data_IF_622265761558
#
_entry.id   IF_622265761558
#
_cell.length_a   1.000
_cell.length_b   1.000
_cell.length_c   1.000
_cell.angle_alpha   90.00
_cell.angle_beta   90.00
_cell.angle_gamma   90.00
#
_symmetry.space_group_name_H-M   'P 1'
#
loop_
_entity.id
_entity.type
_entity.pdbx_description
1 polymer ?
#
# COMPACT_ATOMS: atom_id res chain seq x y z
N UNK A 1 2.88 0.15 22.25
CA UNK A 1 1.78 1.14 22.16
C UNK A 1 0.48 0.44 22.27
N UNK A 2 -0.28 -0.36 21.82
CA UNK A 2 -1.16 -0.61 21.89
C UNK A 2 -1.07 -1.79 23.15
N UNK A 3 0.39 -2.68 22.88
CA UNK A 3 -0.01 -3.36 23.95
C UNK A 3 0.10 -3.39 25.31
N UNK A 4 0.36 -1.88 25.78
CA UNK A 4 0.42 -1.75 27.40
C UNK A 4 -0.69 -1.57 28.46
N UNK A 5 -0.44 -1.94 28.91
CA UNK A 5 -2.05 -2.11 30.24
C UNK A 5 -2.88 -1.13 30.39
N UNK A 6 -2.81 -0.21 30.11
CA UNK A 6 -3.40 1.49 29.87
C UNK A 6 -4.12 1.07 28.24
N UNK A 7 -3.96 0.38 27.44
CA UNK A 7 -4.52 0.13 26.42
C UNK A 7 -5.00 -1.06 26.10
N UNK A 8 -5.27 -1.69 27.45
CA UNK A 8 -5.70 -2.96 26.86
C UNK A 8 -7.47 -2.89 26.73
N UNK A 9 -8.08 -3.89 25.62
CA UNK A 9 -9.58 -3.28 25.96
C UNK A 9 -10.26 -3.88 26.91
N UNK A 10 -11.21 -2.63 27.49
CA UNK A 10 -11.70 -3.48 28.88
C UNK A 10 -12.36 -4.71 28.09
N UNK A 11 -12.85 -5.29 29.55
CA UNK A 11 -13.22 -6.70 29.34
C UNK A 11 -14.72 -6.98 28.63
N UNK A 12 -15.61 -5.90 28.87
CA UNK A 12 -17.04 -5.93 28.34
C UNK A 12 -16.83 -5.87 26.99
N UNK A 13 -15.59 -5.58 25.88
CA UNK A 13 -15.64 -4.65 25.06
C UNK A 13 -15.72 -6.80 24.11
N UNK A 14 -15.13 -7.42 24.78
CA UNK A 14 -14.99 -8.62 23.81
C UNK A 14 -16.17 -9.70 23.99
N UNK A 15 -16.99 -9.13 24.86
CA UNK A 15 -18.32 -9.93 23.97
C UNK A 15 -19.52 -9.28 23.76
N UNK A 16 -19.56 -9.38 22.23
CA UNK A 16 -20.40 -8.91 21.26
C UNK A 16 -21.59 -8.82 21.27
N UNK A 17 -22.35 -9.77 22.04
CA UNK A 17 -23.30 -9.49 23.18
C UNK A 17 -23.96 -8.63 23.89
N UNK A 18 -22.88 -7.54 24.35
CA UNK A 18 -22.90 -7.09 25.34
C UNK A 18 -22.48 -5.67 24.94
N UNK A 19 -21.77 -5.65 23.82
CA UNK A 19 -21.42 -4.19 22.92
C UNK A 19 -22.22 -3.45 22.43
N UNK A 20 -22.88 -2.20 23.04
CA UNK A 20 -23.54 -1.47 21.91
C UNK A 20 -23.07 -0.36 21.19
N UNK A 21 -22.64 -0.64 20.14
CA UNK A 21 -21.77 0.08 19.04
C UNK A 21 -22.21 1.74 19.35
N UNK A 22 -23.33 1.67 19.37
CA UNK A 22 -23.94 3.55 19.96
C UNK A 22 -23.88 4.32 20.75
N UNK A 23 -23.46 3.41 22.13
CA UNK A 23 -23.35 3.90 23.21
C UNK A 23 -22.08 4.74 23.26
N UNK A 24 -22.04 6.12 24.13
CA UNK A 24 -21.41 7.03 24.75
C UNK A 24 -19.62 6.70 24.81
N UNK A 25 -20.07 5.48 25.92
CA UNK A 25 -18.75 4.80 26.65
C UNK A 25 -18.00 4.17 25.17
N UNK A 26 -18.80 3.31 24.53
CA UNK A 26 -17.79 2.90 23.33
C UNK A 26 -17.41 4.12 22.66
N UNK A 27 -18.17 5.07 21.97
CA UNK A 27 -17.69 5.93 21.46
C UNK A 27 -16.11 6.16 21.64
N UNK A 28 -16.19 6.96 22.86
CA UNK A 28 -15.11 7.53 23.82
C UNK A 28 -13.99 6.74 23.97
N UNK A 29 -14.29 5.66 24.03
CA UNK A 29 -13.14 4.49 24.25
C UNK A 29 -12.13 4.44 22.58
N UNK A 30 -12.62 4.57 21.50
CA UNK A 30 -12.10 4.18 20.24
C UNK A 30 -11.71 5.31 19.88
N UNK A 31 -12.54 6.62 20.11
CA UNK A 31 -11.90 7.96 20.18
C UNK A 31 -11.03 9.01 20.83
N UNK A 32 -10.68 8.02 22.30
CA UNK A 32 -9.66 8.58 22.78
C UNK A 32 -7.98 8.00 22.20
N UNK A 33 -8.30 6.45 21.44
CA UNK A 33 -7.06 5.74 20.79
C UNK A 33 -6.81 6.67 19.62
N UNK A 34 -7.93 6.70 18.87
CA UNK A 34 -7.79 7.72 18.06
C UNK A 34 -6.90 8.86 17.93
N UNK A 35 -7.73 9.81 18.73
CA UNK A 35 -6.79 11.04 19.28
C UNK A 35 -5.10 10.69 19.82
N UNK A 36 -4.83 9.76 20.35
CA UNK A 36 -3.56 9.49 20.81
C UNK A 36 -2.68 9.34 19.54
N UNK A 37 -3.22 8.30 19.09
CA UNK A 37 -3.17 8.09 17.64
C UNK A 37 -2.49 9.30 16.43
N UNK A 38 -3.26 9.70 16.50
CA UNK A 38 -3.37 11.12 15.28
C UNK A 38 -2.14 11.69 16.59
N UNK A 39 -1.66 12.46 17.72
CA UNK A 39 -0.90 12.98 17.83
C UNK A 39 0.43 12.60 17.60
N UNK A 40 0.60 11.16 18.35
CA UNK A 40 1.77 10.86 18.21
C UNK A 40 2.20 10.75 16.30
N UNK A 41 1.19 10.51 15.62
CA UNK A 41 1.50 10.43 14.24
C UNK A 41 2.14 11.85 13.92
N UNK A 42 1.33 12.98 14.14
CA UNK A 42 1.56 14.14 14.07
C UNK A 42 3.17 14.73 14.34
N UNK A 43 3.29 14.30 15.23
CA UNK A 43 4.78 14.60 16.17
C UNK A 43 6.35 13.83 15.49
N UNK A 44 5.53 12.66 15.22
CA UNK A 44 6.31 11.87 14.25
C UNK A 44 7.08 12.22 13.21
N UNK A 45 5.56 12.45 12.48
CA UNK A 45 5.75 13.02 10.57
C UNK A 45 6.52 14.31 10.98
N UNK A 46 6.18 15.19 11.81
CA UNK A 46 7.60 16.50 12.38
C UNK A 46 9.26 16.10 11.91
N UNK A 47 9.28 15.16 13.13
CA UNK A 47 10.52 14.41 12.82
C UNK A 47 10.93 13.98 11.41
N UNK A 48 9.85 13.06 10.69
CA UNK A 48 10.66 12.39 9.69
C UNK A 48 10.70 13.87 8.35
N UNK A 49 9.62 14.83 8.47
CA UNK A 49 10.04 15.92 7.85
C UNK A 49 11.29 16.56 8.05
N UNK A 50 11.61 16.65 8.94
CA UNK A 50 12.96 17.47 9.36
C UNK A 50 13.99 16.52 8.68
N UNK A 51 13.88 14.96 9.24
CA UNK A 51 15.05 14.30 8.37
C UNK A 51 15.06 14.38 7.02
N UNK A 52 13.71 14.84 6.24
CA UNK A 52 14.24 14.61 4.79
C UNK A 52 14.17 15.82 4.39
N UNK A 53 14.23 17.24 4.77
CA UNK A 53 14.38 18.67 4.42
C UNK A 53 15.56 18.78 4.94
N UNK A 54 15.95 18.72 5.83
CA UNK A 54 18.12 18.61 6.48
C UNK A 54 18.83 17.94 5.96
N UNK A 55 18.23 17.21 4.75
CA UNK A 55 19.30 16.37 3.57
C UNK A 55 19.96 15.34 4.22
N UNK A 56 19.71 14.56 5.86
CA UNK A 56 20.31 13.83 6.53
C UNK A 56 20.28 12.39 5.72
N UNK A 57 19.27 12.06 5.36
CA UNK A 57 18.74 10.94 4.20
C UNK A 57 19.67 10.86 3.11
N UNK A 58 20.37 12.04 2.33
CA UNK A 58 21.49 11.83 1.35
C UNK A 58 22.47 11.48 2.32
N UNK A 59 22.65 11.45 2.99
CA UNK A 59 23.90 11.09 3.87
C UNK A 59 23.77 9.42 4.23
N UNK A 60 22.82 9.12 4.89
CA UNK A 60 22.18 8.15 5.36
C UNK A 60 22.40 7.03 3.99
N UNK A 61 21.98 7.58 2.74
CA UNK A 61 21.88 6.47 1.66
C UNK A 61 23.41 5.92 1.36
N UNK A 62 24.45 6.16 1.77
CA UNK A 62 25.70 5.25 1.48
C UNK A 62 25.77 3.92 2.80
N UNK A 63 24.64 4.28 3.63
CA UNK A 63 24.79 2.71 4.63
C UNK A 63 23.47 1.77 4.32
N UNK A 64 22.09 2.58 3.89
CA UNK A 64 21.12 2.08 2.75
C UNK A 64 21.19 1.42 1.86
N UNK A 65 21.07 -0.16 1.56
CA UNK A 65 21.51 -1.17 0.36
C UNK A 65 20.65 -2.08 0.93
N UNK A 66 19.80 -3.09 -0.62
CA UNK A 66 18.83 -4.45 -0.95
C UNK A 66 19.47 -4.96 0.77
N UNK A 67 20.70 -5.06 0.76
CA UNK A 67 20.99 -6.04 2.49
C UNK A 67 20.80 -5.47 3.27
N UNK A 68 20.07 -4.22 3.50
CA UNK A 68 19.33 -3.54 4.86
C UNK A 68 18.11 -3.28 4.96
N UNK A 69 17.42 -3.39 3.18
CA UNK A 69 16.28 -2.81 3.08
C UNK A 69 15.64 -4.72 3.45
N UNK A 70 15.92 -5.73 2.73
CA UNK A 70 15.17 -6.48 2.90
C UNK A 70 14.65 -7.23 4.34
N UNK A 71 16.16 -7.42 5.51
CA UNK A 71 15.60 -7.66 7.10
C UNK A 71 14.71 -6.12 7.42
N UNK A 72 15.14 -5.01 7.14
CA UNK A 72 14.32 -4.39 7.86
C UNK A 72 12.46 -4.50 7.08
N UNK A 73 12.09 -4.66 5.81
CA UNK A 73 10.98 -5.26 5.25
C UNK A 73 10.56 -6.10 5.98
N UNK A 74 11.82 -7.16 6.60
CA UNK A 74 10.85 -8.96 6.76
C UNK A 74 10.54 -8.59 8.88
N UNK A 75 11.11 -7.62 9.27
CA UNK A 75 10.83 -7.03 10.49
C UNK A 75 9.85 -6.84 10.74
N UNK A 76 9.50 -5.56 9.63
CA UNK A 76 8.37 -5.11 9.70
C UNK A 76 6.86 -5.65 9.20
N UNK A 77 7.24 -6.86 8.59
CA UNK A 77 6.20 -8.49 8.38
C UNK A 77 5.57 -9.37 9.69
N UNK A 78 6.69 -9.11 10.06
CA UNK A 78 6.67 -10.74 11.27
C UNK A 78 5.77 -10.30 12.46
N UNK A 79 5.78 -9.04 12.94
CA UNK A 79 4.35 -8.85 13.97
C UNK A 79 3.05 -9.03 13.10
N UNK A 80 2.70 -8.67 11.86
CA UNK A 80 1.72 -8.70 11.15
C UNK A 80 1.28 -10.31 11.34
N UNK A 81 2.10 -11.05 11.62
CA UNK A 81 1.58 -12.82 11.27
C UNK A 81 0.66 -13.23 12.10
N UNK A 82 0.54 -12.37 12.88
CA UNK A 82 -0.24 -13.00 14.43
C UNK A 82 -1.84 -12.99 14.14
N UNK A 83 -1.73 -11.38 13.52
CA UNK A 83 -3.19 -10.77 13.48
C UNK A 83 -3.53 -11.11 12.08
N UNK A 84 -2.68 -11.74 10.91
CA UNK A 84 -3.21 -12.30 9.95
C UNK A 84 -3.76 -13.82 10.04
N UNK A 85 -3.00 -14.45 11.09
CA UNK A 85 -3.03 -15.67 11.73
C UNK A 85 -4.51 -15.72 12.22
N UNK A 86 -4.79 -14.58 12.74
CA UNK A 86 -6.40 -14.63 13.91
C UNK A 86 -7.79 -14.61 12.87
N UNK A 87 -6.86 -13.65 11.72
CA UNK A 87 -7.92 -13.79 10.86
C UNK A 87 -7.79 -14.50 9.98
N UNK A 88 -7.31 -15.31 9.25
CA UNK A 88 -7.10 -16.70 8.44
C UNK A 88 -7.64 -17.77 8.90
N UNK A 89 -7.58 -17.52 10.42
CA UNK A 89 -7.77 -18.68 11.41
C UNK A 89 -9.38 -18.93 11.24
N UNK A 90 -10.04 -17.33 10.71
CA UNK A 90 -11.54 -17.53 11.12
C UNK A 90 -12.44 -18.59 9.96
N UNK A 91 -11.49 -18.96 8.94
CA UNK A 91 -12.12 -19.73 8.29
C UNK A 91 -10.74 -20.05 6.85
N UNK A 92 -9.98 -21.16 7.86
CA UNK A 92 -8.63 -21.69 6.66
C UNK A 92 -9.34 -21.97 5.45
N UNK A 93 -10.56 -22.55 4.86
CA UNK A 93 -10.38 -23.04 3.52
C UNK A 93 -10.69 -21.49 2.79
N UNK A 94 -11.01 -20.78 3.33
CA UNK A 94 -11.40 -19.58 2.37
C UNK A 94 -10.04 -18.81 2.03
N UNK A 95 -9.53 -18.64 3.14
CA UNK A 95 -8.01 -18.42 3.38
C UNK A 95 -7.31 -19.27 2.28
N UNK A 96 -7.30 -20.53 2.45
CA UNK A 96 -6.58 -21.02 1.56
C UNK A 96 -6.83 -20.94 -0.15
N UNK A 97 -8.05 -20.71 -0.27
CA UNK A 97 -8.06 -20.37 -1.55
C UNK A 97 -7.33 -19.20 -1.78
N UNK A 98 -8.48 -17.89 -0.92
CA UNK A 98 -7.61 -16.85 -1.40
C UNK A 98 -6.04 -16.80 -1.36
N UNK A 99 -5.21 -17.27 -1.00
CA UNK A 99 -3.83 -17.44 -1.18
C UNK A 99 -3.45 -18.28 -2.30
N UNK A 100 -4.69 -19.22 -3.18
CA UNK A 100 -4.20 -20.10 -4.02
C UNK A 100 -4.79 -19.25 -4.98
N UNK A 101 -5.53 -18.02 -5.17
CA UNK A 101 -5.97 -17.57 -6.36
C UNK A 101 -5.52 -16.53 -6.52
N UNK A 102 -4.54 -15.79 -5.35
CA UNK A 102 -3.38 -15.00 -5.55
C UNK A 102 -1.96 -15.62 -6.40
N UNK A 103 -1.38 -16.84 -5.89
CA UNK A 103 -0.69 -17.20 -6.72
C UNK A 103 -0.57 -17.74 -7.93
N UNK A 104 -2.26 -18.13 -8.48
CA UNK A 104 -2.90 -18.83 -9.71
C UNK A 104 -2.45 -17.43 -10.50
N UNK A 105 -3.10 -15.95 -10.22
CA UNK A 105 -3.39 -15.27 -11.15
C UNK A 105 -1.62 -14.47 -11.22
N UNK A 106 -1.01 -14.07 -9.94
CA UNK A 106 0.35 -13.14 -10.20
C UNK A 106 1.40 -14.62 -10.53
N UNK A 107 0.92 -15.60 -10.43
CA UNK A 107 2.47 -16.72 -11.35
C UNK A 107 2.17 -16.99 -12.37
N UNK A 108 0.81 -17.66 -12.43
CA UNK A 108 0.80 -18.91 -13.78
C UNK A 108 -0.53 -17.57 -14.58
N UNK A 109 -1.30 -17.04 -14.24
CA UNK A 109 -1.76 -16.04 -15.51
C UNK A 109 -1.34 -15.16 -15.49
N UNK A 110 -0.07 -14.65 -15.18
CA UNK A 110 0.73 -13.18 -15.59
C UNK A 110 0.46 -12.76 -17.16
N UNK A 111 0.93 -14.01 -17.55
CA UNK A 111 1.00 -13.49 -19.40
C UNK A 111 -0.37 -13.91 -19.63
N UNK A 112 -1.36 -13.73 -19.63
CA UNK A 112 -2.82 -13.99 -20.22
C UNK A 112 -3.07 -12.68 -20.51
N UNK A 113 -2.93 -12.17 -21.83
CA UNK A 113 -3.91 -11.36 -22.20
C UNK A 113 -5.27 -11.17 -22.31
N UNK A 114 -6.00 -10.60 -21.78
CA UNK A 114 -7.59 -10.36 -21.92
C UNK A 114 -7.46 -9.22 -22.90
N UNK A 115 -8.28 -9.69 -23.81
CA UNK A 115 -9.24 -8.78 -25.23
C UNK A 115 -10.14 -7.80 -24.28
N UNK A 116 -9.06 -6.44 -24.02
CA UNK A 116 -10.34 -5.50 -23.79
C UNK A 116 -11.09 -4.54 -24.99
N UNK A 117 -12.31 -4.43 -25.26
CA UNK A 117 -12.98 -3.86 -26.27
C UNK A 117 -12.53 -2.10 -25.88
N UNK A 118 -11.48 -1.81 -26.29
CA UNK A 118 -11.15 0.02 -26.67
C UNK A 118 -12.38 0.55 -27.64
N UNK A 119 -13.13 1.45 -27.14
CA UNK A 119 -13.95 2.54 -28.40
C UNK A 119 -12.95 3.73 -28.29
N UNK A 120 -12.60 3.52 -29.70
CA UNK A 120 -11.89 5.00 -29.89
C UNK A 120 -12.30 5.23 -31.21
N UNK A 121 -12.51 6.73 -31.33
CA UNK A 121 -12.78 7.67 -33.06
C UNK A 121 -13.59 6.27 -34.08
N UNK A 122 -14.70 5.73 -33.56
CA UNK A 122 -16.10 5.06 -34.39
C UNK A 122 -15.74 3.58 -34.53
N UNK A 123 -14.51 3.31 -34.58
CA UNK A 123 -14.21 1.84 -34.71
C UNK A 123 -13.76 1.21 -33.26
N UNK A 124 -14.41 0.23 -32.77
CA UNK A 124 -13.99 -1.12 -31.93
C UNK A 124 -12.92 -1.64 -31.94
N UNK A 125 -11.81 -1.24 -31.32
CA UNK A 125 -10.47 -2.38 -31.52
C UNK A 125 -10.33 -3.12 -30.55
N UNK A 126 -9.82 -4.18 -30.55
CA UNK A 126 -9.59 -5.27 -29.31
C UNK A 126 -8.42 -4.68 -28.72
N UNK A 127 -8.42 -4.28 -28.07
CA UNK A 127 -6.81 -4.23 -26.83
C UNK A 127 -6.42 -5.41 -26.12
N UNK A 128 -5.12 -5.68 -26.38
CA UNK A 128 -4.74 -6.84 -24.65
C UNK A 128 -4.03 -5.91 -23.87
N UNK A 129 -4.91 -6.65 -22.87
CA UNK A 129 -4.52 -6.25 -21.25
C UNK A 129 -4.48 -7.11 -20.08
N UNK A 130 -3.01 -6.51 -20.02
CA UNK A 130 -2.68 -7.86 -18.65
C UNK A 130 -3.40 -7.61 -17.13
N UNK A 131 -4.35 -8.20 -17.26
CA UNK A 131 -5.81 -7.76 -16.17
C UNK A 131 -4.87 -8.46 -15.00
N UNK A 132 -4.64 -9.74 -15.25
CA UNK A 132 -4.19 -10.35 -14.09
C UNK A 132 -2.37 -10.30 -13.69
N UNK A 133 -1.75 -9.22 -14.34
CA UNK A 133 -0.57 -8.99 -13.72
C UNK A 133 -0.28 -7.69 -12.48
N UNK A 134 -1.41 -6.48 -13.39
CA UNK A 134 -2.01 -5.37 -13.00
C UNK A 134 -2.48 -5.46 -11.47
N UNK A 135 -3.55 -6.54 -11.31
CA UNK A 135 -4.72 -6.62 -9.96
C UNK A 135 -4.71 -8.06 -10.04
N UNK A 136 -3.85 -8.65 -9.65
CA UNK A 136 -3.52 -10.26 -9.02
C UNK A 136 -4.70 -10.30 -7.94
N UNK A 137 -3.82 -9.17 -6.69
CA UNK A 137 -4.78 -9.60 -5.44
C UNK A 137 -6.41 -8.53 -5.23
N UNK A 138 -6.70 -7.99 -6.09
CA UNK A 138 -7.67 -7.50 -6.02
C UNK A 138 -8.47 -8.17 -6.73
N UNK A 139 -8.30 -8.97 -7.71
CA UNK A 139 -9.26 -9.60 -8.17
C UNK A 139 -9.07 -11.15 -7.16
N UNK A 140 -8.65 -11.66 -6.95
CA UNK A 140 -8.56 -12.74 -5.63
C UNK A 140 -9.21 -12.77 -4.83
N UNK A 141 -9.28 -11.70 -4.22
CA UNK A 141 -10.23 -10.94 -3.35
C UNK A 141 -11.63 -10.73 -3.79
N UNK A 142 -11.97 -10.13 -4.95
CA UNK A 142 -13.57 -10.18 -5.46
C UNK A 142 -14.06 -11.56 -5.79
N UNK A 143 -12.86 -12.10 -6.25
CA UNK A 143 -13.60 -13.47 -6.54
C UNK A 143 -13.79 -14.20 -5.27
N UNK A 144 -13.30 -14.28 -4.10
CA UNK A 144 -12.97 -15.09 -3.01
C UNK A 144 -14.57 -14.40 -2.15
N UNK A 145 -14.45 -12.76 -2.65
CA UNK A 145 -15.25 -12.54 -1.65
C UNK A 145 -17.08 -12.39 -2.20
N UNK A 146 -17.17 -13.07 -3.82
CA UNK A 146 -18.39 -13.60 -4.19
C UNK A 146 -18.65 -15.27 -4.06
N UNK A 147 -17.73 -15.84 -3.93
CA UNK A 147 -18.00 -17.43 -3.34
C UNK A 147 -18.51 -16.96 -1.79
N UNK A 148 -18.07 -16.35 -0.96
CA UNK A 148 -18.67 -15.74 0.24
C UNK A 148 -19.71 -16.05 0.32
N UNK A 149 -20.47 -14.68 -0.74
CA UNK A 149 -21.42 -14.06 -0.76
C UNK A 149 -22.62 -15.40 -1.40
N UNK A 150 -21.83 -16.26 -2.29
CA UNK A 150 -22.59 -16.86 -3.15
C UNK A 150 -22.87 -18.21 -1.22
N UNK A 151 -22.07 -18.47 -1.22
CA UNK A 151 -21.93 -19.73 0.03
C UNK A 151 -23.01 -19.07 1.20
N UNK A 152 -22.83 -17.79 1.67
CA UNK A 152 -23.84 -17.05 2.28
C UNK A 152 -25.56 -17.15 1.93
N UNK A 153 -26.19 -17.00 0.62
CA UNK A 153 -27.26 -17.04 0.41
C UNK A 153 -27.78 -18.33 0.06
N UNK A 154 -26.47 -19.46 -0.56
CA UNK A 154 -26.87 -20.68 -0.15
C UNK A 154 -27.21 -21.30 1.31
N UNK A 155 -26.81 -20.09 2.29
CA UNK A 155 -27.16 -20.58 3.69
C UNK A 155 -26.00 -22.11 3.97
N UNK A 156 -24.86 -22.21 3.04
CA UNK A 156 -24.10 -22.96 3.40
C UNK A 156 -23.14 -23.05 4.79
N UNK A 157 -23.10 -21.64 5.03
CA UNK A 157 -22.10 -21.04 5.76
C UNK A 157 -23.36 -20.87 7.44
N UNK A 158 -22.80 -21.17 8.69
CA UNK A 158 -23.34 -21.05 9.64
C UNK A 158 -24.26 -19.65 10.26
N UNK A 159 -25.18 -19.71 10.96
CA UNK A 159 -26.09 -18.18 10.96
C UNK A 159 -25.81 -18.17 12.55
N UNK A 160 -25.38 -19.01 13.48
CA UNK A 160 -24.84 -19.15 14.78
C UNK A 160 -23.40 -18.35 15.21
N UNK A 161 -23.22 -17.35 15.68
CA UNK A 161 -22.40 -16.66 16.07
C UNK A 161 -21.15 -17.51 16.53
N UNK A 162 -21.26 -18.53 17.52
CA UNK A 162 -20.18 -18.97 18.04
C UNK A 162 -19.34 -20.32 16.92
N UNK A 163 -20.51 -20.76 15.58
CA UNK A 163 -20.04 -21.39 15.13
C UNK A 163 -19.22 -21.36 14.09
N UNK A 164 -18.25 -22.04 13.69
CA UNK A 164 -16.88 -22.32 12.61
C UNK A 164 -17.14 -21.38 11.14
N UNK A 165 -16.79 -20.56 10.90
CA UNK A 165 -17.53 -20.10 9.82
C UNK A 165 -18.21 -18.65 9.55
N UNK A 166 -19.20 -18.74 10.88
CA UNK A 166 -19.54 -17.21 11.03
C UNK A 166 -19.00 -16.34 10.28
N UNK A 167 -17.88 -16.25 10.55
CA UNK A 167 -17.34 -14.97 10.48
C UNK A 167 -17.14 -14.55 9.01
N UNK A 168 -16.95 -16.13 8.14
CA UNK A 168 -17.07 -15.81 6.57
C UNK A 168 -17.96 -14.71 5.94
N UNK A 169 -19.26 -14.93 6.51
CA UNK A 169 -20.40 -14.56 6.02
C UNK A 169 -20.76 -13.19 5.42
N UNK A 170 -20.95 -12.77 4.23
CA UNK A 170 -20.88 -11.35 3.89
C UNK A 170 -22.40 -10.09 4.36
N UNK A 171 -23.28 -11.58 5.27
CA UNK A 171 -24.34 -10.78 5.84
C UNK A 171 -24.04 -9.76 7.10
N UNK A 172 -23.07 -10.39 7.80
CA UNK A 172 -22.64 -10.53 9.72
C UNK A 172 -22.77 -8.54 9.65
N UNK A 173 -22.65 -8.01 8.75
CA UNK A 173 -21.73 -6.40 8.80
C UNK A 173 -22.71 -5.42 8.41
N UNK A 174 -23.98 -6.14 7.55
CA UNK A 174 -25.47 -5.13 7.17
C UNK A 174 -26.11 -3.92 7.42
N UNK A 175 -25.86 -4.54 9.36
CA UNK A 175 -26.44 -3.29 9.81
C UNK A 175 -25.47 -2.47 9.87
N UNK A 176 -24.60 -1.82 9.97
CA UNK A 176 -23.05 -0.95 9.92
C UNK A 176 -23.71 0.01 8.71
N UNK A 177 -23.34 -0.81 7.48
CA UNK A 177 -23.89 -0.12 6.14
C UNK A 177 -25.13 0.41 6.15
N UNK A 178 -26.53 0.16 6.68
CA UNK A 178 -27.43 0.35 6.80
C UNK A 178 -27.63 2.04 7.87
N UNK A 179 -27.01 1.59 8.60
CA UNK A 179 -27.07 3.01 9.38
C UNK A 179 -25.49 4.05 9.23
N UNK A 180 -24.69 4.08 7.95
CA UNK A 180 -24.00 4.69 7.21
C UNK A 180 -24.97 5.80 7.34
N UNK A 181 -24.12 7.12 7.33
CA UNK A 181 -25.02 8.09 6.39
C UNK A 181 -24.46 8.51 5.16
N UNK A 182 -24.64 8.74 3.80
CA UNK A 182 -24.37 8.48 2.92
C UNK A 182 -23.35 9.39 2.17
N UNK A 183 -23.36 10.38 3.20
CA UNK A 183 -22.55 11.36 2.62
C UNK A 183 -21.53 11.66 4.40
N UNK A 184 -20.35 11.57 4.18
CA UNK A 184 -19.56 12.04 5.74
C UNK A 184 -18.26 12.96 5.10
N UNK A 185 -18.16 14.07 5.18
CA UNK A 185 -17.23 14.89 4.76
C UNK A 185 -15.91 14.98 6.28
N UNK A 186 -14.82 14.33 6.30
CA UNK A 186 -13.68 14.25 7.01
C UNK A 186 -13.27 15.55 6.89
N UNK A 187 -12.89 15.88 8.34
CA UNK A 187 -12.39 16.93 8.60
C UNK A 187 -10.86 17.33 9.70
N UNK A 188 -9.99 17.90 9.75
CA UNK A 188 -9.13 17.70 10.60
C UNK A 188 -9.54 18.03 12.33
N UNK A 189 -9.06 17.02 13.02
CA UNK A 189 -9.49 17.11 14.03
C UNK A 189 -10.87 16.53 14.49
N UNK A 190 -11.42 15.43 13.59
CA UNK A 190 -13.13 15.16 13.99
C UNK A 190 -12.55 14.25 14.80
N UNK A 191 -12.12 13.23 15.31
CA UNK A 191 -11.68 12.82 16.84
C UNK A 191 -11.52 13.62 17.75
N UNK A 192 -11.58 14.75 17.83
CA UNK A 192 -11.72 15.99 19.02
C UNK A 192 -9.84 16.14 19.23
N UNK A 193 -9.49 16.94 20.54
CA UNK A 193 -7.82 17.43 20.57
C UNK A 193 -7.12 16.44 20.51
N UNK A 194 -5.55 16.32 19.92
CA UNK A 194 -4.65 15.21 19.42
C UNK A 194 -4.21 15.21 20.99
N UNK A 195 -3.93 14.18 21.57
CA UNK A 195 -2.88 13.48 22.99
C UNK A 195 -1.86 12.83 22.70
N UNK A 196 -0.86 13.18 23.18
CA UNK A 196 0.27 12.45 22.98
C UNK A 196 1.10 11.97 24.12
N UNK A 197 1.79 11.00 23.81
CA UNK A 197 2.76 9.79 24.59
C UNK A 197 3.86 9.31 23.58
N UNK A 198 4.74 9.75 25.03
CA UNK A 198 6.23 9.58 24.58
C UNK A 198 6.30 8.04 24.18
N UNK A 199 6.00 7.25 25.04
CA UNK A 199 6.02 5.76 24.16
C UNK A 199 5.44 5.39 22.87
N UNK A 200 4.24 6.27 22.51
CA UNK A 200 3.57 6.60 21.42
C UNK A 200 4.96 6.84 20.47
N UNK A 201 5.17 8.29 20.16
CA UNK A 201 6.25 9.06 19.48
C UNK A 201 7.41 8.05 19.21
N UNK A 202 7.74 7.64 20.29
CA UNK A 202 9.05 6.13 19.58
C UNK A 202 8.54 5.75 19.13
N UNK A 203 7.71 4.26 18.91
CA UNK A 203 7.14 3.67 18.62
C UNK A 203 6.47 3.93 16.96
N UNK A 204 5.98 4.91 16.82
CA UNK A 204 5.90 5.63 15.82
C UNK A 204 6.95 5.90 14.69
N UNK A 205 7.81 6.84 15.11
CA UNK A 205 9.25 7.03 15.00
C UNK A 205 10.08 5.64 14.29
N UNK A 206 9.84 4.95 15.03
CA UNK A 206 10.85 3.75 14.94
C UNK A 206 9.76 2.71 13.57
N UNK A 207 8.63 3.18 13.75
CA UNK A 207 8.09 2.77 12.51
C UNK A 207 8.47 2.96 11.06
N UNK A 208 7.98 4.97 11.18
CA UNK A 208 8.50 5.71 9.98
C UNK A 208 9.95 5.79 9.49
N UNK A 209 11.02 5.51 10.30
CA UNK A 209 12.21 4.78 10.13
C UNK A 209 12.26 3.73 8.73
N UNK A 210 11.84 2.57 9.38
CA UNK A 210 11.47 1.81 8.48
C UNK A 210 10.60 1.80 7.06
N UNK A 211 9.60 2.81 7.54
CA UNK A 211 8.64 2.96 5.75
C UNK A 211 9.48 4.02 4.90
N UNK A 212 10.45 4.99 6.10
CA UNK A 212 11.79 5.86 5.20
C UNK A 212 13.12 4.84 4.09
N UNK A 213 13.18 3.75 5.06
CA UNK A 213 14.08 3.11 4.31
C UNK A 213 13.08 1.93 2.84
N UNK A 214 12.31 1.57 3.54
CA UNK A 214 11.34 1.19 2.03
C UNK A 214 10.75 1.95 1.08
N UNK A 215 10.81 3.54 1.35
CA UNK A 215 10.49 4.17 0.51
C UNK A 215 11.99 5.01 -0.67
N UNK A 216 12.73 4.52 0.13
CA UNK A 216 13.83 4.76 -0.61
C UNK A 216 13.99 3.57 -1.68
N UNK A 217 13.61 2.30 -1.26
CA UNK A 217 13.99 1.10 -2.48
C UNK A 217 12.97 1.11 -3.12
N UNK A 218 12.24 1.94 -2.89
CA UNK A 218 10.86 2.33 -3.92
C UNK A 218 11.28 3.36 -5.04
N UNK A 219 12.18 4.42 -4.49
CA UNK A 219 12.41 5.04 -5.47
C UNK A 219 13.36 4.35 -6.45
N UNK A 220 14.38 3.88 -6.39
CA UNK A 220 15.28 3.32 -6.84
C UNK A 220 14.67 2.24 -7.54
N UNK A 221 13.39 1.56 -7.23
CA UNK A 221 12.89 0.61 -8.31
C UNK A 221 11.82 1.32 -9.04
N UNK A 222 11.39 2.42 -8.89
CA UNK A 222 10.46 3.24 -9.67
C UNK A 222 11.78 3.75 -10.75
N UNK A 223 12.49 4.23 -10.67
CA UNK A 223 13.46 4.52 -11.65
C UNK A 223 14.21 3.94 -12.50
N UNK A 224 14.44 2.73 -11.67
CA UNK A 224 15.05 1.51 -12.81
C UNK A 224 14.05 0.90 -13.80
N UNK A 225 12.83 0.85 -13.20
CA UNK A 225 11.65 0.47 -14.10
C UNK A 225 11.13 1.07 -15.26
N UNK A 226 11.08 2.69 -15.18
CA UNK A 226 11.39 3.77 -15.90
C UNK A 226 12.05 4.19 -16.85
N UNK A 227 13.63 3.62 -16.91
CA UNK A 227 14.47 3.58 -17.42
C UNK A 227 15.31 5.04 -17.23
N UNK A 228 14.61 6.15 -15.62
CA UNK A 228 15.23 6.99 -15.32
C UNK A 228 17.19 6.98 -14.85
N UNK A 229 17.81 7.49 -14.94
CA UNK A 229 18.91 7.46 -14.18
C UNK A 229 18.78 7.77 -12.76
N UNK A 230 19.35 7.27 -11.66
CA UNK A 230 19.25 6.86 -10.42
C UNK A 230 18.73 8.23 -9.65
N UNK A 231 18.10 8.48 -8.50
CA UNK A 231 17.62 9.91 -8.82
C UNK A 231 18.31 10.17 -7.46
N UNK A 232 19.02 11.47 -7.67
CA UNK A 232 20.03 12.15 -7.29
C UNK A 232 19.41 12.42 -5.39
N UNK A 233 20.55 13.13 -4.59
CA UNK A 233 20.16 12.82 -3.08
C UNK A 233 19.39 13.82 -3.00
N UNK A 234 18.92 15.15 -3.46
CA UNK A 234 18.48 16.15 -3.27
C UNK A 234 16.66 15.59 -3.88
N UNK A 235 16.77 14.75 -4.60
CA UNK A 235 15.64 14.46 -4.90
C UNK A 235 14.87 13.00 -4.13
N UNK A 236 15.19 12.63 -3.50
CA UNK A 236 15.28 11.75 -2.26
C UNK A 236 15.27 12.12 -0.73
N UNK A 237 15.53 12.83 -0.29
CA UNK A 237 15.39 14.39 0.40
C UNK A 237 14.19 15.16 0.68
N UNK A 238 13.88 15.27 -0.47
CA UNK A 238 12.57 16.02 -0.77
C UNK A 238 11.47 15.15 -0.83
N UNK A 239 11.80 14.07 -1.22
CA UNK A 239 10.74 13.33 -1.40
C UNK A 239 9.96 12.52 0.04
N UNK A 240 11.24 12.16 0.92
CA UNK A 240 10.50 11.16 2.51
C UNK A 240 10.41 13.07 3.07
N UNK A 241 10.75 14.39 2.45
CA UNK A 241 10.09 15.23 3.25
C UNK A 241 8.59 15.65 3.19
N UNK A 242 8.37 14.95 1.70
CA UNK A 242 6.74 15.43 1.49
C UNK A 242 6.12 14.06 2.11
N UNK A 243 6.59 12.92 2.00
CA UNK A 243 5.60 11.66 2.69
C UNK A 243 5.41 12.34 4.41
N UNK A 244 6.18 12.74 4.76
CA UNK A 244 6.35 13.32 6.27
C UNK A 244 5.51 14.49 6.11
N UNK A 245 5.33 15.49 5.47
CA UNK A 245 4.16 15.67 5.29
C UNK A 245 2.82 15.67 4.97
N UNK A 246 2.79 14.50 4.12
CA UNK A 246 1.68 13.80 3.80
C UNK A 246 1.10 12.48 4.75
N UNK A 247 1.89 12.63 5.77
CA UNK A 247 1.68 11.82 7.19
C UNK A 247 1.59 12.53 8.12
N UNK A 248 1.80 13.96 8.18
CA UNK A 248 1.44 15.00 9.32
C UNK A 248 -0.12 15.31 8.93
N UNK A 249 -0.25 15.38 7.41
CA UNK A 249 -1.73 15.91 7.21
C UNK A 249 -2.82 14.38 7.62
N UNK A 250 -2.52 13.37 7.02
CA UNK A 250 -2.87 11.96 7.55
C UNK A 250 -3.33 12.13 8.80
N UNK A 251 -2.30 12.27 10.06
CA UNK A 251 -2.21 12.37 11.43
C UNK A 251 -3.79 13.57 11.84
N UNK A 252 -3.09 14.89 11.34
CA UNK A 252 -4.43 15.92 11.16
C UNK A 252 -6.24 15.18 10.97
N UNK A 253 -6.24 14.36 9.64
CA UNK A 253 -7.57 14.35 9.50
C UNK A 253 -7.76 12.88 10.05
N UNK A 254 -7.25 12.36 11.04
CA UNK A 254 -7.21 11.47 11.96
C UNK A 254 -7.23 9.83 11.24
N UNK A 255 -6.66 9.90 10.10
CA UNK A 255 -7.31 8.47 9.41
C UNK A 255 -6.52 7.28 10.33
N UNK A 256 -5.51 7.73 11.23
CA UNK A 256 -5.41 6.23 11.94
C UNK A 256 -3.98 5.59 11.40
N UNK A 257 -3.29 6.69 9.83
CA UNK A 257 -2.43 5.86 9.40
C UNK A 257 -1.02 7.07 8.92
N UNK A 258 -0.25 6.53 8.49
CA UNK A 258 0.73 7.16 7.70
C UNK A 258 1.19 6.80 6.12
N UNK A 259 1.61 8.20 5.40
CA UNK A 259 1.62 8.03 4.37
C UNK A 259 3.14 7.44 3.79
N UNK A 260 3.15 6.41 2.79
CA UNK A 260 4.23 5.69 2.12
C UNK A 260 4.34 5.73 0.66
N UNK A 261 5.65 5.65 0.40
CA UNK A 261 5.34 5.04 -0.98
C UNK A 261 4.60 4.06 -1.25
N UNK A 262 4.26 3.47 -2.30
CA UNK A 262 3.28 2.00 -2.51
C UNK A 262 4.01 1.25 -3.98
N UNK A 263 4.94 0.29 -3.56
CA UNK A 263 5.73 -0.85 -4.17
C UNK A 263 4.65 -1.55 -5.38
N UNK A 264 3.25 -1.67 -4.93
CA UNK A 264 2.77 -2.11 -6.20
C UNK A 264 1.96 -1.18 -7.17
N UNK A 265 2.12 0.08 -6.92
CA UNK A 265 1.84 1.28 -7.69
C UNK A 265 3.50 1.10 -8.50
N UNK A 266 3.97 1.00 -8.11
CA UNK A 266 5.78 0.85 -8.75
C UNK A 266 5.80 0.04 -9.81
N UNK A 267 5.05 -1.47 -8.80
CA UNK A 267 4.28 -2.56 -9.79
C UNK A 267 3.77 -2.50 -11.01
N UNK A 268 2.43 -2.49 -10.95
CA UNK A 268 2.18 -1.41 -12.62
C UNK A 268 2.58 -0.73 -13.42
N UNK A 269 3.62 0.15 -12.69
CA UNK A 269 4.40 1.18 -13.71
C UNK A 269 4.89 0.31 -14.50
N UNK A 270 6.01 -0.62 -14.00
CA UNK A 270 6.58 -1.87 -15.17
C UNK A 270 5.80 -2.00 -16.02
N UNK A 271 4.78 -2.61 -15.68
CA UNK A 271 3.98 -3.73 -16.23
C UNK A 271 3.24 -2.81 -17.63
N UNK A 272 2.70 -1.86 -16.81
CA UNK A 272 1.71 -0.88 -17.85
C UNK A 272 2.71 -0.25 -19.09
N UNK A 273 4.09 0.02 -18.24
CA UNK A 273 4.55 0.59 -19.65
C UNK A 273 4.65 2.40 -19.72
N UNK A 274 3.64 2.73 -19.06
CA UNK A 274 3.09 3.60 -19.33
C UNK A 274 3.17 4.60 -17.95
N UNK A 275 4.82 5.82 -17.82
CA UNK A 275 5.17 6.54 -16.83
C UNK A 275 4.35 7.70 -17.40
N UNK A 276 3.04 7.91 -17.54
CA UNK A 276 2.44 9.10 -17.83
C UNK A 276 2.22 9.75 -16.29
N UNK A 277 3.31 11.57 -16.39
CA UNK A 277 2.92 12.16 -15.13
C UNK A 277 1.40 12.52 -15.57
N UNK A 278 0.66 12.28 -16.38
CA UNK A 278 -0.61 12.82 -16.59
C UNK A 278 -1.64 12.63 -15.92
N UNK A 279 -1.72 11.42 -15.02
CA UNK A 279 -2.78 10.97 -14.03
C UNK A 279 -2.02 11.89 -12.85
N UNK A 280 -0.95 12.52 -12.54
CA UNK A 280 -0.81 13.56 -11.46
C UNK A 280 -0.62 14.82 -12.14
N UNK A 281 -0.73 15.02 -13.19
CA UNK A 281 -0.98 16.38 -13.88
C UNK A 281 -2.13 17.02 -13.49
N UNK A 282 -3.46 15.68 -13.67
CA UNK A 282 -4.72 16.54 -13.67
C UNK A 282 -5.19 17.17 -12.26
N UNK A 283 -4.14 16.80 -11.35
CA UNK A 283 -3.84 17.36 -9.88
C UNK A 283 -3.61 18.72 -10.20
N UNK A 284 -4.27 19.89 -9.72
CA UNK A 284 -3.32 21.21 -10.15
C UNK A 284 -2.26 21.76 -9.16
N UNK A 285 -1.76 21.26 -8.63
CA UNK A 285 -0.73 21.69 -7.61
C UNK A 285 0.63 21.33 -7.63
N UNK A 286 1.09 20.25 -8.54
CA UNK A 286 2.50 19.07 -9.07
C UNK A 286 3.17 20.28 -9.68
N UNK A 287 4.38 20.33 -9.52
CA UNK A 287 4.99 21.25 -10.20
C UNK A 287 4.94 20.13 -11.96
N UNK A 288 5.27 20.63 -12.95
CA UNK A 288 5.49 20.19 -14.22
C UNK A 288 6.34 19.54 -14.32
N UNK A 289 6.86 18.25 -14.17
CA UNK A 289 8.17 17.28 -14.95
C UNK A 289 7.73 17.46 -16.32
N UNK A 290 8.42 17.80 -17.09
CA UNK A 290 8.65 17.29 -18.28
C UNK A 290 9.36 16.26 -18.70
N UNK A 291 8.67 14.89 -19.17
CA UNK A 291 9.24 13.99 -19.31
C UNK A 291 10.16 14.20 -20.41
N UNK A 292 11.17 13.79 -20.88
CA UNK A 292 12.46 14.44 -21.88
C UNK A 292 11.60 14.31 -23.01
N UNK A 293 11.17 15.42 -24.18
CA UNK A 293 10.66 15.18 -25.49
C UNK A 293 11.95 14.71 -26.25
N UNK A 294 11.81 13.64 -26.24
CA UNK A 294 12.74 13.43 -27.38
C UNK A 294 13.32 14.14 -28.76
N UNK A 295 14.18 14.20 -28.36
CA UNK A 295 15.48 15.17 -29.68
C UNK A 295 15.52 13.35 -30.51
N UNK A 296 15.30 13.93 -31.87
CA UNK A 296 15.12 13.34 -33.00
C UNK A 296 16.72 12.72 -33.05
N UNK A 297 17.11 11.34 -32.58
CA UNK A 297 18.35 10.91 -32.63
C UNK A 297 18.88 9.57 -31.82
N UNK A 298 18.10 9.57 -30.95
CA UNK A 298 18.84 8.66 -29.62
C UNK A 298 18.16 6.97 -29.87
N UNK A 299 18.46 6.38 -30.36
CA UNK A 299 17.90 5.32 -29.88
C UNK A 299 18.01 4.56 -28.56
N UNK A 300 16.94 4.84 -28.33
CA UNK A 300 16.53 3.93 -26.88
C UNK A 300 17.55 2.66 -26.54
N UNK A 301 17.72 2.76 -25.91
CA UNK A 301 18.67 1.31 -25.15
C UNK A 301 17.95 -0.21 -24.68
N UNK A 302 16.90 0.30 -24.97
CA UNK A 302 15.28 -0.58 -25.02
C UNK A 302 15.13 -1.02 -26.19
N UNK A 303 15.53 -0.52 -27.10
CA UNK A 303 15.37 -1.05 -28.74
C UNK A 303 16.40 -1.80 -28.96
N UNK A 304 17.32 -1.89 -28.96
CA UNK A 304 19.11 -2.81 -29.08
C UNK A 304 18.11 -4.23 -28.11
N UNK A 305 17.92 -3.97 -27.22
CA UNK A 305 17.98 -5.51 -25.98
C UNK A 305 16.69 -6.34 -27.53
N UNK A 306 15.89 -5.38 -27.99
CA UNK A 306 14.92 -6.62 -28.92
C UNK A 306 14.95 -7.18 -30.09
N UNK A 307 16.10 -6.41 -30.72
CA UNK A 307 16.46 -6.67 -31.81
C UNK A 307 17.70 -8.08 -31.62
N UNK A 308 18.65 -8.69 -31.11
CA UNK A 308 19.61 -9.42 -30.67
C UNK A 308 19.53 -10.84 -30.23
N UNK A 309 17.99 -10.86 -30.56
CA UNK A 309 17.51 -12.40 -30.07
C UNK A 309 17.82 -13.28 -32.30
N UNK A 310 18.65 -12.62 -32.80
CA UNK A 310 18.83 -13.24 -34.35
C UNK A 310 20.75 -13.40 -34.42
N UNK A 311 21.08 -14.50 -34.02
CA UNK A 311 22.44 -14.62 -33.83
C UNK A 311 23.09 -14.28 -34.99
N UNK A 312 24.03 -13.34 -34.51
CA UNK A 312 25.80 -13.75 -35.58
C UNK A 312 26.46 -13.04 -34.17
N UNK A 313 27.62 -13.71 -34.24
CA UNK A 313 28.97 -13.76 -32.99
C UNK A 313 29.30 -12.20 -33.92
N UNK A 314 29.57 -11.58 -33.06
CA UNK A 314 31.04 -10.54 -32.77
C UNK A 314 31.85 -10.48 -31.64
N UNK A 315 33.41 -10.76 -31.44
CA UNK A 315 34.96 -10.86 -30.65
C UNK A 315 34.65 -9.50 -30.94
N UNK A 316 34.61 -8.67 -29.44
CA UNK A 316 35.83 -8.19 -29.33
C UNK A 316 35.88 -7.11 -27.93
N UNK A 317 36.80 -7.81 -26.89
CA UNK A 317 37.55 -6.85 -25.83
C UNK A 317 36.42 -5.38 -25.83
N UNK A 318 36.75 -4.92 -24.15
CA UNK A 318 37.72 -4.94 -22.92
C UNK A 318 37.53 -4.96 -22.21
N UNK A 319 38.16 -5.64 -20.70
CA UNK A 319 37.78 -4.96 -19.13
C UNK A 319 37.97 -3.90 -18.85
N UNK A 320 37.35 -3.11 -17.67
CA UNK A 320 37.87 -2.53 -16.72
C UNK A 320 37.26 -3.06 -15.10
N UNK A 321 38.20 -3.06 -14.68
CA UNK A 321 37.87 -3.45 -12.94
C UNK A 321 38.04 -2.35 -12.43
N UNK A 322 37.00 -1.94 -11.46
CA UNK A 322 37.28 -1.70 -10.07
C UNK A 322 36.27 -0.81 -9.50
#
# INVERSE_FOLDING_TARGET
>A
MLSLPAWKCPEWTFNASQVNTSSPEFTEEWQRRLRELQGVIMVASCFQMLVGFSGLIGYLLRFIGPLTIAPTISLLALPLFSSVGDDAGAHWGIAALTIFLILLFSQYLKNVAVPVPTYGRGKCHTSKFYLFQVFPVLLALCLAWFLCFVLTVTDTLPSAPTAYGYLARTDTRVHVLNQAPWFRFPYPGQWGRPTISLAGVFGIIAGLISSMVESIGDYYACARLVGAPPPPKHAINRGIGIEGLGTLLSGAWGTGNGTTSYSENIGALGITRSCTTSWTQSLPFWPRLECGRKRKGEVSQLTLYSQDSSGKHLNSATETRM
#
